data_IF_141403287611
#
_entry.id   IF_141403287611
#
_cell.length_a   1.000
_cell.length_b   1.000
_cell.length_c   1.000
_cell.angle_alpha   90.00
_cell.angle_beta   90.00
_cell.angle_gamma   90.00
#
_symmetry.space_group_name_H-M   'P 1'
#
loop_
_entity.id
_entity.type
_entity.pdbx_description
1 polymer ?
#
# COMPACT_ATOMS: atom_id res chain seq x y z
N UNK A 1 20.23 17.35 20.75
CA UNK A 1 18.97 15.86 21.64
C UNK A 1 19.07 15.23 20.76
N UNK A 2 19.76 13.63 21.29
CA UNK A 2 19.46 12.21 20.19
C UNK A 2 17.94 12.41 19.88
N UNK A 3 17.60 11.55 18.98
CA UNK A 3 16.25 11.14 18.58
C UNK A 3 15.91 9.75 18.60
N UNK A 4 15.13 9.19 20.16
CA UNK A 4 15.11 7.63 20.44
C UNK A 4 14.44 7.30 19.24
N UNK A 5 13.85 7.55 18.66
CA UNK A 5 12.81 7.16 17.73
C UNK A 5 14.10 6.83 16.65
N UNK A 6 13.68 5.20 15.80
CA UNK A 6 14.72 5.50 14.09
C UNK A 6 14.11 5.20 13.36
N UNK A 7 13.17 4.87 13.35
CA UNK A 7 12.33 4.22 11.83
C UNK A 7 10.81 4.21 12.01
N UNK A 8 10.37 4.17 10.35
CA UNK A 8 8.98 3.66 10.75
C UNK A 8 9.41 1.89 10.30
N UNK A 9 9.20 1.12 11.57
CA UNK A 9 9.18 -0.33 11.36
C UNK A 9 8.41 -0.65 10.44
N UNK A 10 7.18 -0.58 10.59
CA UNK A 10 6.04 -0.98 9.59
C UNK A 10 5.09 -0.25 9.63
N UNK A 11 4.28 -0.18 8.39
CA UNK A 11 2.99 0.52 8.55
C UNK A 11 1.82 -0.90 8.17
N UNK A 12 0.80 -0.86 9.23
CA UNK A 12 -0.02 -2.00 9.31
C UNK A 12 -1.10 -1.29 8.67
N UNK A 13 -1.87 -2.61 7.70
CA UNK A 13 -2.92 -2.13 7.35
C UNK A 13 -4.20 -3.25 6.95
N UNK A 14 -5.56 -2.68 8.07
CA UNK A 14 -6.40 -3.64 8.29
C UNK A 14 -6.67 -4.64 7.17
N UNK A 15 -7.18 -5.90 7.08
CA UNK A 15 -7.67 -6.92 5.82
C UNK A 15 -8.78 -7.47 6.25
N UNK A 16 -9.86 -7.81 5.73
CA UNK A 16 -11.00 -8.54 5.94
C UNK A 16 -10.87 -9.94 5.78
N UNK A 17 -11.10 -10.04 4.11
CA UNK A 17 -10.51 -11.06 3.89
C UNK A 17 -9.19 -11.79 3.08
N UNK A 18 -8.61 -12.01 3.72
CA UNK A 18 -6.70 -12.39 3.70
C UNK A 18 -6.20 -12.93 2.37
N UNK A 19 -7.11 -13.71 1.83
CA UNK A 19 -6.68 -14.55 0.42
C UNK A 19 -7.14 -13.35 -0.56
N UNK A 20 -7.68 -12.61 -0.79
CA UNK A 20 -8.54 -11.57 -1.69
C UNK A 20 -7.42 -10.42 -1.07
N UNK A 21 -7.00 -9.87 -0.03
CA UNK A 21 -5.50 -8.94 -0.03
C UNK A 21 -4.51 -8.97 -0.32
N UNK A 22 -4.31 -10.27 -0.07
CA UNK A 22 -2.84 -11.29 -0.59
C UNK A 22 -2.85 -11.35 -2.05
N UNK A 23 -3.92 -11.98 -2.83
CA UNK A 23 -4.32 -12.04 -4.02
C UNK A 23 -3.83 -10.28 -4.76
N UNK A 24 -4.35 -9.42 -4.11
CA UNK A 24 -4.34 -7.67 -4.37
C UNK A 24 -2.96 -7.28 -4.52
N UNK A 25 -2.35 -7.31 -3.44
CA UNK A 25 -0.84 -7.06 -2.61
C UNK A 25 0.28 -7.86 -3.77
N UNK A 26 -0.11 -9.42 -3.80
CA UNK A 26 0.70 -10.15 -4.34
C UNK A 26 0.74 -10.65 -5.85
N UNK A 27 -0.58 -10.31 -6.62
CA UNK A 27 -0.71 -10.82 -7.78
C UNK A 27 -0.84 -9.25 -8.51
N UNK A 28 -1.73 -8.39 -7.76
CA UNK A 28 -2.13 -6.85 -8.82
C UNK A 28 -1.19 -6.42 -8.96
N UNK A 29 -0.40 -6.16 -7.20
CA UNK A 29 0.48 -5.11 -7.34
C UNK A 29 1.96 -5.60 -6.89
N UNK A 30 2.16 -6.67 -7.52
CA UNK A 30 3.67 -7.61 -7.39
C UNK A 30 4.54 -7.60 -6.62
N UNK A 31 3.80 -7.36 -5.33
CA UNK A 31 4.76 -7.53 -4.21
C UNK A 31 5.06 -9.05 -3.46
N UNK A 32 6.02 -9.35 -3.34
CA UNK A 32 6.72 -10.46 -2.37
C UNK A 32 6.35 -10.59 -0.98
N UNK A 33 5.66 -11.53 -0.37
CA UNK A 33 5.57 -11.65 0.91
C UNK A 33 6.71 -12.37 1.96
N UNK A 34 7.53 -11.64 2.62
CA UNK A 34 8.23 -12.01 3.48
C UNK A 34 7.68 -12.89 4.29
N UNK A 35 8.11 -12.17 5.74
CA UNK A 35 7.88 -12.83 7.06
C UNK A 35 6.38 -13.03 7.28
N UNK A 36 5.37 -14.02 7.43
CA UNK A 36 4.18 -14.53 7.21
C UNK A 36 4.21 -15.50 8.40
N UNK A 37 2.30 -15.70 8.85
CA UNK A 37 2.15 -16.47 9.55
C UNK A 37 0.45 -15.86 10.07
N UNK A 38 -0.07 -17.23 10.74
CA UNK A 38 -1.44 -17.41 11.13
C UNK A 38 -1.25 -17.96 12.51
N UNK A 39 -2.35 -17.43 13.60
CA UNK A 39 -2.71 -18.04 14.67
C UNK A 39 -4.36 -18.02 15.00
N UNK A 40 -4.93 -19.24 15.00
CA UNK A 40 -6.31 -18.99 15.15
C UNK A 40 -7.14 -18.09 14.35
N UNK A 41 -6.77 -18.06 13.16
CA UNK A 41 -7.47 -17.21 12.07
C UNK A 41 -7.13 -16.14 12.08
N UNK A 42 -6.36 -15.15 12.80
CA UNK A 42 -5.27 -14.33 13.17
C UNK A 42 -3.74 -14.26 12.06
N UNK A 43 -3.86 -13.34 11.17
CA UNK A 43 -2.77 -13.27 9.77
C UNK A 43 -2.41 -12.29 10.15
N UNK A 44 -0.86 -12.32 9.90
CA UNK A 44 0.06 -11.46 9.58
C UNK A 44 0.60 -11.28 8.55
N UNK A 45 0.59 -10.58 7.64
CA UNK A 45 1.32 -10.91 6.30
C UNK A 45 2.67 -9.65 6.12
N UNK A 46 4.23 -9.34 5.97
CA UNK A 46 4.84 -8.51 5.85
C UNK A 46 5.40 -8.71 4.11
N UNK A 47 5.62 -7.42 3.58
CA UNK A 47 5.94 -6.79 2.65
C UNK A 47 7.03 -5.79 2.67
N UNK A 48 8.62 -6.09 2.28
CA UNK A 48 9.24 -5.46 2.39
C UNK A 48 9.88 -4.72 1.01
N UNK A 49 9.56 -3.48 1.10
CA UNK A 49 9.82 -3.04 -0.43
C UNK A 49 10.94 -2.85 -0.88
N UNK A 50 11.83 -2.81 -2.21
CA UNK A 50 12.98 -3.00 -2.66
C UNK A 50 13.68 -1.48 -2.10
N UNK A 51 13.31 -0.42 -2.35
CA UNK A 51 13.49 0.58 -2.14
C UNK A 51 13.84 1.37 -0.10
N UNK A 52 13.42 0.56 0.85
CA UNK A 52 12.54 0.29 1.90
C UNK A 52 11.37 -0.01 2.50
N UNK A 53 11.12 0.55 3.75
CA UNK A 53 9.76 0.42 4.39
C UNK A 53 9.33 -1.16 4.11
N UNK A 54 8.50 -1.15 4.98
CA UNK A 54 7.05 -2.67 5.72
C UNK A 54 5.96 -2.25 5.72
N UNK A 55 5.36 -2.50 4.48
CA UNK A 55 3.32 -2.73 5.01
C UNK A 55 3.31 -4.13 5.48
N UNK A 56 2.65 -4.24 6.39
CA UNK A 56 1.97 -5.18 7.17
C UNK A 56 0.68 -5.28 6.68
N UNK A 57 -0.08 -6.66 6.69
CA UNK A 57 -1.40 -6.63 6.31
C UNK A 57 -1.89 -7.51 7.48
N UNK A 58 -3.21 -7.19 7.98
CA UNK A 58 -3.34 -8.23 9.49
C UNK A 58 -4.91 -8.06 9.59
N UNK A 59 -5.88 -8.90 10.10
CA UNK A 59 -7.21 -9.14 10.26
C UNK A 59 -7.10 -9.07 11.79
N UNK A 60 -6.12 -8.83 12.46
CA UNK A 60 -6.06 -9.31 14.14
C UNK A 60 -5.96 -7.87 14.32
N UNK A 61 -6.83 -7.05 14.14
CA UNK A 61 -7.05 -5.65 14.82
C UNK A 61 -8.45 -5.51 14.65
N UNK A 62 -8.99 -4.38 16.09
CA UNK A 62 -10.18 -4.06 15.68
C UNK A 62 -10.27 -3.00 14.58
N UNK A 63 -9.41 -2.15 13.96
CA UNK A 63 -9.29 -1.73 12.88
C UNK A 63 -10.17 -2.21 11.69
N UNK A 64 -11.03 -1.22 11.23
CA UNK A 64 -11.19 -1.84 9.66
C UNK A 64 -10.95 -1.08 8.28
N UNK A 65 -10.99 -1.54 7.31
CA UNK A 65 -10.30 -0.99 6.24
C UNK A 65 -11.51 0.18 5.62
N UNK A 66 -10.50 1.00 5.68
CA UNK A 66 -11.48 2.28 5.07
C UNK A 66 -10.33 3.61 4.09
N UNK A 67 -11.08 3.99 2.79
CA UNK A 67 -9.96 4.85 2.69
C UNK A 67 -10.55 6.34 2.67
N UNK A 68 -11.16 6.36 3.98
CA UNK A 68 -11.22 7.92 4.83
C UNK A 68 -10.14 7.58 5.85
N UNK A 69 -9.15 6.67 6.29
CA UNK A 69 -9.04 6.68 8.14
C UNK A 69 -7.76 7.48 7.56
N UNK A 70 -7.42 7.93 8.77
CA UNK A 70 -5.89 8.86 9.02
C UNK A 70 -4.96 8.99 8.48
N UNK A 71 -4.65 7.35 8.19
CA UNK A 71 -3.23 7.47 7.70
C UNK A 71 -3.03 7.00 5.72
N UNK A 72 -2.20 6.91 5.30
CA UNK A 72 -2.15 6.63 3.75
C UNK A 72 -1.14 6.45 3.21
N UNK A 73 -0.90 5.09 3.10
CA UNK A 73 0.34 4.55 2.69
C UNK A 73 0.72 5.43 1.26
N UNK A 74 2.01 5.30 0.64
CA UNK A 74 2.37 6.34 -0.13
C UNK A 74 3.71 5.58 -0.43
N UNK A 75 3.29 5.02 -2.21
CA UNK A 75 4.17 4.36 -2.98
C UNK A 75 5.14 5.19 -3.81
N UNK A 76 6.43 4.89 -3.70
CA UNK A 76 7.49 5.65 -4.70
C UNK A 76 7.25 4.73 -6.05
N UNK A 77 7.05 5.30 -7.07
CA UNK A 77 6.74 4.59 -8.17
C UNK A 77 7.62 5.50 -8.96
N UNK A 78 8.30 4.15 -10.42
CA UNK A 78 9.02 4.99 -11.67
C UNK A 78 8.10 5.59 -12.89
N UNK A 79 7.30 4.64 -12.85
CA UNK A 79 6.45 5.02 -14.21
C UNK A 79 4.92 5.49 -13.62
N UNK A 80 4.45 6.21 -13.00
CA UNK A 80 3.06 6.71 -12.53
C UNK A 80 2.27 6.67 -13.76
N UNK A 81 2.40 6.64 -15.03
CA UNK A 81 1.33 6.99 -15.83
C UNK A 81 1.25 5.62 -16.67
N UNK A 82 1.91 4.75 -16.63
CA UNK A 82 2.01 3.52 -17.12
C UNK A 82 1.38 2.41 -16.16
N UNK A 83 1.98 2.70 -14.97
CA UNK A 83 1.51 1.84 -13.66
C UNK A 83 0.04 2.43 -13.45
N UNK A 84 -0.91 3.29 -13.37
CA UNK A 84 -2.01 3.59 -13.44
C UNK A 84 -2.84 3.47 -14.41
N UNK A 85 -2.66 3.37 -15.67
CA UNK A 85 -3.17 2.43 -16.65
C UNK A 85 -3.39 0.75 -16.53
N UNK A 86 -1.94 0.32 -16.39
CA UNK A 86 -2.15 -1.03 -15.51
C UNK A 86 -2.74 -1.42 -14.84
N UNK A 87 -3.01 -0.79 -13.85
CA UNK A 87 -4.31 -0.99 -12.46
C UNK A 87 -5.06 -0.99 -12.81
N UNK A 88 -5.86 0.26 -13.60
CA UNK A 88 -7.04 -0.11 -14.20
C UNK A 88 -7.54 -0.98 -15.00
N UNK A 89 -6.44 -1.29 -15.69
CA UNK A 89 -6.94 -2.79 -16.74
C UNK A 89 -7.06 -3.60 -15.90
N UNK A 90 -6.75 -3.43 -14.86
CA UNK A 90 -6.89 -4.83 -13.79
C UNK A 90 -7.58 -4.73 -13.04
N UNK A 91 -9.04 -3.73 -13.07
CA UNK A 91 -9.75 -3.58 -12.45
C UNK A 91 -9.99 -2.57 -10.87
N UNK A 92 -8.61 -1.84 -11.00
CA UNK A 92 -8.39 -1.28 -9.73
C UNK A 92 -9.18 0.16 -9.46
N UNK A 93 -9.96 0.52 -8.71
CA UNK A 93 -10.35 1.30 -8.71
C UNK A 93 -9.79 2.92 -8.37
N UNK A 94 -9.76 3.77 -8.97
CA UNK A 94 -9.02 5.10 -8.40
C UNK A 94 -9.87 6.08 -8.21
N UNK A 95 -9.56 7.03 -7.37
CA UNK A 95 -10.33 7.60 -6.74
C UNK A 95 -9.85 9.46 -7.54
N UNK A 96 -8.73 9.42 -7.53
CA UNK A 96 -8.26 10.75 -8.65
C UNK A 96 -7.77 9.97 -9.66
N UNK A 97 -7.60 11.36 -10.54
CA UNK A 97 -6.73 11.47 -12.05
C UNK A 97 -5.35 11.90 -11.08
N UNK A 98 -4.14 11.73 -12.51
CA UNK A 98 -3.02 11.72 -12.35
C UNK A 98 -3.03 13.16 -11.56
N UNK A 99 -2.35 13.49 -10.27
CA UNK A 99 -2.72 15.24 -9.65
C UNK A 99 -1.11 15.46 -10.07
N UNK A 100 -0.81 16.90 -10.73
CA UNK A 100 0.92 17.09 -11.27
C UNK A 100 0.91 18.14 -10.09
N UNK A 101 1.79 18.65 -9.70
CA UNK A 101 2.56 19.16 -8.54
C UNK A 101 3.80 20.00 -9.38
N UNK A 102 4.69 20.89 -8.71
CA UNK A 102 6.10 21.34 -9.13
C UNK A 102 6.66 20.29 -8.85
N UNK A 103 6.62 19.30 -8.28
CA UNK A 103 7.58 18.24 -7.33
C UNK A 103 7.38 16.88 -7.95
N UNK A 104 6.23 16.47 -7.74
CA UNK A 104 5.94 15.19 -7.92
C UNK A 104 4.63 15.18 -8.89
N UNK A 105 4.44 13.75 -9.40
CA UNK A 105 3.18 13.35 -10.03
C UNK A 105 2.45 12.15 -8.91
N UNK A 106 1.00 12.07 -8.86
CA UNK A 106 0.06 11.01 -7.86
C UNK A 106 -1.13 10.97 -8.14
N UNK A 107 -1.52 9.84 -7.81
CA UNK A 107 -2.71 8.93 -7.75
C UNK A 107 -3.30 8.41 -6.55
N UNK A 108 -4.68 8.61 -5.90
CA UNK A 108 -4.62 7.46 -5.42
C UNK A 108 -5.81 6.58 -5.68
N UNK A 109 -5.62 5.30 -5.40
CA UNK A 109 -6.47 4.11 -5.93
C UNK A 109 -7.01 4.21 -4.55
N UNK A 110 -7.67 2.53 -4.42
CA UNK A 110 -8.04 1.70 -2.89
C UNK A 110 -7.47 0.40 -3.68
N UNK A 111 -7.32 0.15 -2.37
CA UNK A 111 -7.04 -1.71 -2.50
C UNK A 111 -8.26 -2.49 -2.56
N UNK A 112 -7.95 -4.02 -2.44
CA UNK A 112 -8.99 -5.25 -2.40
C UNK A 112 -10.16 -4.80 -1.23
N UNK A 113 -9.26 -4.14 -0.25
CA UNK A 113 -10.06 -4.26 1.25
C UNK A 113 -10.95 -2.94 1.26
N UNK A 114 -10.22 -1.99 0.83
CA UNK A 114 -11.33 -0.78 0.85
C UNK A 114 -10.09 0.45 1.65
N UNK A 115 -9.01 0.34 1.69
CA UNK A 115 -7.93 0.71 1.83
C UNK A 115 -7.40 2.12 0.91
N UNK A 116 -7.16 3.22 1.04
CA UNK A 116 -6.51 3.86 0.05
C UNK A 116 -4.85 3.79 0.31
N UNK A 117 -4.43 3.89 -1.26
CA UNK A 117 -3.11 3.89 -1.76
C UNK A 117 -3.04 4.85 -2.58
N UNK A 118 -1.64 5.64 -2.02
CA UNK A 118 -1.74 7.01 -2.89
C UNK A 118 0.19 6.27 -4.11
N UNK A 119 -0.06 6.58 -4.99
CA UNK A 119 0.81 6.28 -6.11
C UNK A 119 1.64 7.19 -6.05
N UNK A 120 3.07 7.67 -5.91
CA UNK A 120 3.69 8.87 -6.05
C UNK A 120 5.04 8.59 -7.22
N UNK A 121 4.92 9.41 -7.44
CA UNK A 121 6.35 9.86 -8.89
C UNK A 121 7.08 11.17 -8.23
N UNK A 122 8.33 11.02 -7.66
CA UNK A 122 9.06 12.33 -7.55
C UNK A 122 9.39 13.06 -9.23
N UNK A 123 9.53 13.69 -9.66
CA UNK A 123 10.17 14.49 -10.67
C UNK A 123 11.88 14.64 -10.66
N UNK A 124 12.57 14.15 -11.77
CA UNK A 124 13.54 14.55 -11.77
C UNK A 124 14.20 16.00 -11.42
N UNK A 125 15.17 16.08 -10.70
CA UNK A 125 15.61 17.62 -10.49
C UNK A 125 16.81 17.95 -11.52
#
# INVERSE_FOLDING_TARGET
TAVMLRKIAFTMYPVIDVARARGFYEGTLGLKAGSHGQQDGQWWIEYDLPGGGCLALTNATPSRPSEAAGGTVAFEVDDLQGLVADLKGKGVTFRSDIIVTPVCRMAVCVDSEGNALLLHQLKAQ
#
